data_IF_379111808054
#
_entry.id   IF_379111808054
#
_cell.length_a   1.000
_cell.length_b   1.000
_cell.length_c   1.000
_cell.angle_alpha   90.00
_cell.angle_beta   90.00
_cell.angle_gamma   90.00
#
_symmetry.space_group_name_H-M   'P 1'
#
loop_
_entity.id
_entity.type
_entity.pdbx_description
1 polymer ?
#
# COMPACT_ATOMS: atom_id res chain seq x y z
N UNK A 1 9.07 -20.75 5.76
CA UNK A 1 7.61 -20.38 4.99
C UNK A 1 7.65 -19.36 5.44
N UNK A 2 8.28 -18.58 4.54
CA UNK A 2 8.17 -16.71 4.19
C UNK A 2 7.97 -16.53 3.05
N UNK A 3 6.65 -15.50 2.50
CA UNK A 3 5.67 -15.18 1.55
C UNK A 3 6.17 -14.05 1.33
N UNK A 4 6.98 -13.74 0.38
CA UNK A 4 6.92 -12.79 -1.02
C UNK A 4 6.11 -11.05 -0.52
N UNK A 5 6.83 -9.83 -0.99
CA UNK A 5 6.65 -8.97 -0.84
C UNK A 5 6.27 -8.45 -2.02
N UNK A 6 5.78 -8.68 -2.96
CA UNK A 6 5.53 -7.12 -4.13
C UNK A 6 4.36 -6.37 -3.23
N UNK A 7 3.91 -5.30 -3.98
CA UNK A 7 2.78 -4.68 -3.24
C UNK A 7 1.23 -5.11 -4.09
N UNK A 8 1.26 -6.25 -4.45
CA UNK A 8 0.33 -6.93 -4.84
C UNK A 8 -0.85 -7.66 -3.58
N UNK A 9 -1.19 -8.03 -3.56
CA UNK A 9 -2.53 -8.84 -2.98
C UNK A 9 -1.43 -10.22 -2.78
N UNK A 10 -2.21 -11.19 -1.77
CA UNK A 10 -1.67 -12.35 -1.75
C UNK A 10 -2.59 -13.65 -2.73
N UNK A 11 -2.02 -14.45 -3.79
CA UNK A 11 -2.64 -15.49 -4.17
C UNK A 11 -2.15 -16.58 -3.61
N UNK A 12 -2.76 -17.45 -2.97
CA UNK A 12 -2.39 -18.67 -2.46
C UNK A 12 -2.57 -19.84 -3.07
N UNK A 13 -1.40 -20.35 -3.90
CA UNK A 13 -1.64 -22.19 -4.51
C UNK A 13 -1.36 -22.53 -3.24
N UNK A 14 -2.04 -23.80 -2.70
CA UNK A 14 -2.07 -24.51 -1.58
C UNK A 14 -0.61 -24.93 -0.97
N UNK A 15 -0.55 -25.22 0.62
CA UNK A 15 0.53 -25.50 1.39
C UNK A 15 -0.05 -26.72 1.64
N UNK A 16 0.77 -28.34 1.70
CA UNK A 16 0.40 -29.48 2.50
C UNK A 16 0.26 -28.81 4.08
N UNK A 17 -0.57 -29.51 4.69
CA UNK A 17 -1.24 -29.48 6.06
C UNK A 17 -0.03 -30.14 6.97
N UNK A 18 0.05 -29.46 8.27
CA UNK A 18 0.60 -29.99 9.16
C UNK A 18 -0.32 -29.55 10.75
N UNK A 19 -0.28 -30.98 11.31
CA UNK A 19 -1.11 -31.30 12.60
C UNK A 19 -1.67 -30.32 13.41
N UNK A 20 -2.75 -30.56 14.32
CA UNK A 20 -3.27 -29.72 15.17
C UNK A 20 -2.59 -29.42 16.04
N UNK A 21 -2.69 -28.44 16.85
CA UNK A 21 -2.47 -27.49 18.20
C UNK A 21 -3.54 -26.43 18.56
N UNK A 22 -4.52 -27.00 19.66
CA UNK A 22 -5.69 -25.76 19.75
C UNK A 22 -5.67 -24.89 20.17
N UNK A 23 -5.87 -23.90 19.47
CA UNK A 23 -5.87 -22.34 20.06
C UNK A 23 -7.78 -21.89 21.11
N UNK A 24 -7.55 -21.82 22.40
CA UNK A 24 -8.72 -21.19 23.28
C UNK A 24 -9.13 -20.01 23.00
N UNK A 25 -10.22 -19.68 22.84
CA UNK A 25 -10.51 -18.53 22.46
C UNK A 25 -10.73 -17.08 23.63
N UNK A 26 -9.65 -16.50 23.85
CA UNK A 26 -9.84 -15.26 24.77
C UNK A 26 -10.77 -14.10 24.17
N UNK A 27 -12.10 -13.96 25.41
CA UNK A 27 -12.97 -12.52 25.58
C UNK A 27 -12.73 -11.67 24.15
N UNK A 28 -14.10 -11.40 23.55
CA UNK A 28 -14.52 -10.13 22.89
C UNK A 28 -15.06 -9.20 23.95
N UNK A 29 -14.15 -8.06 23.80
CA UNK A 29 -15.16 -6.55 23.87
C UNK A 29 -16.32 -6.14 23.04
N UNK A 30 -17.45 -5.95 23.87
CA UNK A 30 -18.66 -5.73 23.71
C UNK A 30 -18.87 -4.43 23.48
N UNK A 31 -19.33 -4.05 22.49
CA UNK A 31 -19.88 -2.46 22.47
C UNK A 31 -21.23 -2.49 22.46
N UNK A 32 -22.11 -1.65 22.68
CA UNK A 32 -23.52 -1.89 22.80
C UNK A 32 -24.21 -1.40 21.78
N UNK A 33 -25.78 -1.93 21.43
CA UNK A 33 -26.14 -1.88 20.47
C UNK A 33 -27.39 -0.58 20.39
N UNK A 34 -28.24 -0.12 19.45
CA UNK A 34 -29.87 -0.04 19.54
C UNK A 34 -29.95 0.66 18.12
N UNK A 35 -31.28 0.35 17.31
CA UNK A 35 -32.50 -0.35 17.61
C UNK A 35 -32.87 -1.61 15.94
N UNK A 36 -33.78 -2.08 16.10
CA UNK A 36 -35.14 -3.02 15.09
C UNK A 36 -35.53 -1.38 14.80
N UNK A 37 -35.93 -1.93 13.07
CA UNK A 37 -36.97 -1.55 12.26
C UNK A 37 -37.47 -2.28 11.40
N UNK A 38 -38.17 -3.41 10.46
CA UNK A 38 -38.76 -3.96 9.93
C UNK A 38 -39.69 -2.93 9.49
N UNK A 39 -39.86 -3.04 7.71
CA UNK A 39 -41.39 -3.53 7.35
C UNK A 39 -40.88 -3.05 5.58
N UNK A 40 -41.19 -4.39 5.14
CA UNK A 40 -40.93 -4.42 3.69
C UNK A 40 -42.54 -3.54 2.68
N UNK A 41 -41.99 -3.19 1.54
CA UNK A 41 -43.01 -3.59 0.40
C UNK A 41 -42.70 -3.12 -1.02
N UNK A 42 -42.68 -3.95 -1.90
CA UNK A 42 -42.60 -4.10 -3.36
C UNK A 42 -42.26 -3.26 -4.22
N UNK A 43 -41.47 -3.01 -5.26
CA UNK A 43 -41.44 -3.31 -6.74
C UNK A 43 -41.51 -1.78 -7.26
N UNK A 44 -39.97 -1.10 -8.14
CA UNK A 44 -40.41 -1.56 -9.26
C UNK A 44 -38.59 -0.48 -9.86
N UNK A 45 -37.96 -1.25 -11.08
CA UNK A 45 -37.26 -0.69 -11.56
C UNK A 45 -37.29 0.63 -12.17
N UNK A 46 -36.16 1.14 -11.45
CA UNK A 46 -35.24 2.08 -11.99
C UNK A 46 -33.67 2.26 -12.02
N UNK A 47 -33.02 1.78 -12.98
CA UNK A 47 -31.37 1.80 -12.90
C UNK A 47 -31.13 3.37 -12.10
N UNK A 48 -31.04 2.99 -11.05
CA UNK A 48 -29.88 3.63 -10.08
C UNK A 48 -28.74 4.30 -10.36
N UNK A 49 -28.99 5.53 -11.11
CA UNK A 49 -27.93 6.33 -11.49
C UNK A 49 -27.12 6.39 -10.33
N UNK A 50 -26.08 6.17 -10.29
CA UNK A 50 -24.84 6.40 -9.02
C UNK A 50 -24.99 8.02 -8.60
N UNK A 51 -25.79 8.59 -7.91
CA UNK A 51 -25.95 9.80 -7.29
C UNK A 51 -24.60 10.66 -7.61
N UNK A 52 -24.20 11.56 -8.31
CA UNK A 52 -23.04 12.41 -9.10
C UNK A 52 -21.92 12.84 -7.28
N UNK A 53 -21.20 12.65 -6.98
CA UNK A 53 -20.17 12.30 -5.82
C UNK A 53 -20.53 13.59 -5.54
N UNK A 54 -20.73 14.09 -4.31
CA UNK A 54 -20.77 15.44 -3.74
C UNK A 54 -19.70 15.67 -2.93
N UNK A 55 -19.04 16.65 -2.77
CA UNK A 55 -18.19 17.66 -1.48
C UNK A 55 -19.12 18.14 -0.35
N UNK A 56 -18.61 18.27 1.18
CA UNK A 56 -19.05 18.38 1.89
C UNK A 56 -20.16 19.69 1.85
N UNK A 57 -19.89 20.60 0.73
CA UNK A 57 -20.77 21.25 0.45
C UNK A 57 -21.75 21.34 -0.90
N UNK A 58 -22.08 19.82 -1.18
CA UNK A 58 -23.00 19.61 -2.49
C UNK A 58 -22.45 19.97 -3.49
N UNK A 59 -21.46 20.05 -3.77
CA UNK A 59 -20.45 20.52 -5.47
C UNK A 59 -20.18 18.97 -6.01
N UNK A 60 -20.37 18.65 -7.21
CA UNK A 60 -19.81 17.47 -8.14
C UNK A 60 -18.68 17.56 -8.34
N UNK A 61 -17.76 16.46 -7.51
CA UNK A 61 -16.90 15.76 -7.88
C UNK A 61 -15.83 15.92 -9.07
N UNK A 62 -14.76 16.05 -9.82
CA UNK A 62 -14.75 15.84 -10.50
C UNK A 62 -13.96 14.54 -10.69
N UNK A 63 -14.43 14.07 -11.69
CA UNK A 63 -14.02 12.22 -12.06
C UNK A 63 -12.63 12.28 -12.62
N UNK A 64 -11.93 10.97 -11.77
CA UNK A 64 -10.46 10.49 -11.88
C UNK A 64 -10.89 8.98 -12.65
N UNK A 65 -10.56 8.53 -13.30
CA UNK A 65 -10.63 7.02 -13.92
C UNK A 65 -9.76 6.12 -13.18
N UNK A 66 -10.48 5.05 -13.06
CA UNK A 66 -9.85 3.66 -12.26
C UNK A 66 -8.58 3.66 -11.87
N UNK A 67 -8.01 3.51 -12.75
CA UNK A 67 -6.21 3.33 -13.19
C UNK A 67 -5.57 5.40 -12.65
N UNK A 68 -6.52 5.99 -11.85
CA UNK A 68 -5.51 7.40 -11.25
C UNK A 68 -4.83 8.03 -12.45
N UNK A 69 -5.41 8.04 -14.35
CA UNK A 69 -4.48 8.20 -15.09
C UNK A 69 -3.28 7.86 -14.66
N UNK A 70 -3.02 6.76 -15.01
CA UNK A 70 -1.62 6.37 -14.66
C UNK A 70 -0.50 6.27 -15.47
N UNK A 71 0.46 7.13 -15.39
CA UNK A 71 1.66 6.81 -16.29
C UNK A 71 3.01 6.45 -16.21
N UNK A 72 3.73 5.60 -16.96
CA UNK A 72 5.22 5.21 -16.67
C UNK A 72 6.06 6.23 -17.05
N UNK A 73 6.92 6.37 -16.51
CA UNK A 73 8.42 7.55 -17.34
C UNK A 73 9.08 7.10 -16.94
N UNK A 74 10.26 7.46 -17.52
CA UNK A 74 12.24 7.46 -17.53
C UNK A 74 11.95 8.61 -16.72
N UNK A 75 12.69 9.11 -15.40
CA UNK A 75 13.30 10.42 -15.09
C UNK A 75 14.75 9.95 -14.94
N UNK A 76 15.48 11.05 -15.98
CA UNK A 76 16.61 11.15 -15.43
C UNK A 76 17.51 11.83 -14.18
N UNK A 77 18.43 11.07 -13.85
CA UNK A 77 19.74 11.28 -12.69
C UNK A 77 20.46 11.91 -13.27
N UNK A 78 20.78 13.45 -13.24
CA UNK A 78 21.82 14.00 -13.58
C UNK A 78 22.99 13.84 -12.62
N UNK A 79 24.24 14.20 -13.55
CA UNK A 79 25.31 14.09 -12.72
C UNK A 79 26.04 13.18 -12.17
N UNK A 80 25.70 11.86 -12.74
CA UNK A 80 26.22 10.95 -12.19
C UNK A 80 27.19 10.45 -13.66
N UNK A 81 29.18 10.32 -13.08
CA UNK A 81 29.72 10.07 -14.86
C UNK A 81 29.88 8.85 -15.06
N UNK A 82 28.59 7.92 -15.30
CA UNK A 82 27.99 6.75 -15.77
C UNK A 82 26.60 7.04 -16.45
N UNK A 83 26.95 7.82 -17.70
CA UNK A 83 26.15 7.90 -18.71
C UNK A 83 24.57 8.62 -18.50
N UNK A 84 23.11 8.21 -19.76
CA UNK A 84 22.31 8.57 -19.16
C UNK A 84 20.85 7.79 -18.46
N UNK A 85 21.44 7.65 -17.30
CA UNK A 85 20.68 6.91 -16.39
C UNK A 85 19.72 7.57 -16.13
N UNK A 86 18.44 6.42 -16.33
CA UNK A 86 16.88 6.81 -15.82
C UNK A 86 15.91 5.86 -15.19
N UNK A 87 15.79 6.29 -14.50
CA UNK A 87 14.36 5.47 -13.41
C UNK A 87 13.29 5.71 -13.89
N UNK A 88 12.64 4.19 -14.05
CA UNK A 88 11.70 4.05 -14.05
C UNK A 88 10.36 4.74 -12.89
N UNK A 89 9.62 5.26 -13.44
CA UNK A 89 8.79 5.59 -12.45
C UNK A 89 7.11 5.90 -12.75
N UNK A 90 6.33 5.44 -11.98
CA UNK A 90 4.70 5.63 -11.80
C UNK A 90 4.08 6.71 -11.39
N UNK A 91 3.53 7.57 -12.25
CA UNK A 91 2.86 8.79 -11.96
C UNK A 91 1.48 8.19 -11.85
N UNK A 92 0.58 8.98 -10.74
CA UNK A 92 -0.91 8.70 -10.87
C UNK A 92 -0.98 10.51 -10.60
N UNK A 93 -2.08 11.20 -11.49
CA UNK A 93 -2.31 12.27 -11.42
C UNK A 93 -4.19 12.92 -11.20
N UNK A 94 -4.69 13.73 -10.46
CA UNK A 94 -5.93 14.00 -10.48
C UNK A 94 -6.13 14.75 -11.93
N UNK A 95 -7.52 14.73 -12.45
CA UNK A 95 -7.59 15.18 -13.61
C UNK A 95 -7.39 16.45 -13.72
N UNK A 96 -6.75 17.46 -14.66
CA UNK A 96 -6.49 18.68 -15.01
C UNK A 96 -5.71 19.58 -15.09
N UNK A 97 -5.51 20.62 -14.81
CA UNK A 97 -3.86 21.74 -15.12
C UNK A 97 -3.09 21.55 -14.43
N UNK A 98 -3.65 21.36 -13.18
CA UNK A 98 -2.71 21.89 -11.63
C UNK A 98 -2.93 23.43 -11.48
N UNK A 99 -2.07 23.78 -10.74
CA UNK A 99 -0.85 23.16 -10.31
C UNK A 99 -1.22 22.29 -8.92
N UNK A 100 -0.65 21.30 -8.57
CA UNK A 100 -1.16 19.99 -8.17
C UNK A 100 0.19 19.71 -6.58
N UNK A 101 -0.54 20.01 -4.87
CA UNK A 101 0.62 18.98 -4.32
C UNK A 101 1.53 18.01 -4.88
N UNK A 102 2.56 17.63 -4.54
CA UNK A 102 3.64 16.64 -4.73
C UNK A 102 4.14 15.45 -3.66
N UNK A 103 3.38 14.47 -3.61
CA UNK A 103 4.00 13.38 -3.11
C UNK A 103 4.72 12.26 -4.00
N UNK A 104 5.82 12.23 -3.29
CA UNK A 104 6.48 11.02 -3.92
C UNK A 104 6.79 10.17 -2.93
N UNK A 105 6.21 8.40 -3.32
CA UNK A 105 6.44 7.50 -2.47
C UNK A 105 7.78 6.53 -2.87
N UNK A 106 8.50 6.04 -1.50
CA UNK A 106 9.57 5.33 -2.09
C UNK A 106 9.16 3.74 -1.37
N UNK A 107 9.43 3.00 -2.34
CA UNK A 107 9.14 1.53 -2.31
C UNK A 107 10.12 0.78 -1.24
N UNK A 108 9.76 -0.24 -0.54
CA UNK A 108 10.84 -0.80 0.35
C UNK A 108 11.43 -1.52 -0.86
N UNK A 109 12.22 -3.27 -0.01
CA UNK A 109 12.59 -4.24 -0.43
C UNK A 109 12.40 -5.69 -0.40
N UNK A 110 12.09 -6.19 -1.66
CA UNK A 110 11.82 -7.54 -1.04
C UNK A 110 13.21 -8.25 -1.09
N UNK A 111 13.05 -9.34 -0.75
CA UNK A 111 14.18 -10.53 -0.85
C UNK A 111 14.29 -11.20 -2.42
N UNK A 112 15.40 -11.11 -3.14
CA UNK A 112 16.08 -11.52 -4.24
C UNK A 112 16.55 -10.42 -4.82
N UNK A 113 16.63 -10.39 -6.61
CA UNK A 113 17.39 -9.65 -6.81
C UNK A 113 16.30 -8.57 -7.18
N UNK A 114 17.33 -6.93 -6.88
CA UNK A 114 16.41 -5.88 -7.24
C UNK A 114 15.22 -5.91 -8.59
N UNK A 115 16.39 -6.39 -9.56
CA UNK A 115 16.05 -6.31 -11.58
C UNK A 115 14.79 -6.98 -11.39
N UNK A 116 14.50 -8.15 -10.73
CA UNK A 116 13.22 -8.89 -10.75
C UNK A 116 12.36 -8.32 -9.91
N UNK A 117 11.94 -7.26 -9.26
CA UNK A 117 11.32 -6.82 -8.07
C UNK A 117 10.36 -6.13 -9.67
N UNK A 118 8.65 -6.16 -8.89
CA UNK A 118 7.68 -5.64 -9.91
C UNK A 118 8.32 -3.87 -9.92
N UNK A 119 8.05 -3.43 -10.69
CA UNK A 119 7.34 -1.58 -10.78
C UNK A 119 6.69 -1.21 -9.46
N UNK A 120 7.20 -0.30 -8.69
CA UNK A 120 6.55 0.30 -7.80
C UNK A 120 5.07 1.17 -8.34
N UNK A 121 4.25 0.63 -7.39
CA UNK A 121 2.81 0.86 -8.04
C UNK A 121 2.07 1.60 -6.23
N UNK A 122 2.31 2.05 -5.69
CA UNK A 122 1.32 1.49 -4.58
C UNK A 122 -0.09 2.55 -4.69
N UNK A 123 -1.09 1.45 -5.35
CA UNK A 123 -2.64 1.39 -5.06
C UNK A 123 -3.00 2.68 -4.41
N UNK A 124 -3.57 1.77 -3.22
CA UNK A 124 -4.09 1.75 -2.14
C UNK A 124 -4.08 3.52 -1.27
N UNK A 125 -2.54 3.73 -1.70
CA UNK A 125 -1.63 4.94 -0.83
C UNK A 125 -1.89 6.13 -2.31
N UNK A 126 -1.96 5.94 -3.38
CA UNK A 126 -1.96 6.58 -4.18
C UNK A 126 -3.47 7.33 -4.78
N UNK A 127 -4.52 6.24 -4.79
CA UNK A 127 -5.83 6.73 -4.62
C UNK A 127 -6.69 7.42 -3.53
N UNK A 128 -6.03 7.20 -2.49
CA UNK A 128 -5.83 8.18 -1.02
C UNK A 128 -5.39 9.61 -1.48
N UNK A 129 -4.40 9.62 -1.82
CA UNK A 129 -3.78 11.28 -2.02
C UNK A 129 -4.44 11.69 -3.44
N UNK A 130 -4.25 10.86 -5.08
CA UNK A 130 -5.29 11.93 -5.76
C UNK A 130 -6.64 12.10 -5.33
N UNK A 131 -7.57 11.40 -4.72
CA UNK A 131 -8.38 11.76 -4.63
C UNK A 131 -8.80 13.04 -3.39
N UNK A 132 -7.32 14.24 -2.91
CA UNK A 132 -7.22 14.72 -2.70
C UNK A 132 -6.46 16.26 -2.98
N UNK A 133 -6.61 15.85 -4.59
CA UNK A 133 -5.77 16.43 -5.40
C UNK A 133 -4.30 16.32 -5.42
N UNK A 134 -3.68 15.39 -5.25
CA UNK A 134 -2.05 15.47 -5.47
C UNK A 134 -1.82 14.56 -6.26
N UNK A 135 -0.21 15.01 -6.98
CA UNK A 135 0.36 14.28 -7.75
C UNK A 135 0.97 13.09 -7.08
N UNK A 136 1.26 11.76 -7.21
CA UNK A 136 1.65 11.10 -6.49
C UNK A 136 2.75 10.38 -7.75
N UNK A 137 4.01 10.25 -7.16
CA UNK A 137 5.07 9.59 -7.94
C UNK A 137 6.08 8.76 -7.38
N UNK A 138 6.18 7.27 -7.48
CA UNK A 138 6.39 6.48 -7.21
C UNK A 138 7.62 5.67 -8.06
N UNK A 139 8.78 6.52 -8.23
CA UNK A 139 9.83 6.05 -8.40
C UNK A 139 10.70 4.57 -7.83
N UNK A 140 11.11 3.76 -9.09
CA UNK A 140 11.79 2.65 -8.87
C UNK A 140 13.39 2.96 -8.57
N UNK A 141 13.93 3.16 -7.46
CA UNK A 141 14.95 3.39 -7.45
C UNK A 141 16.32 2.32 -8.28
N UNK A 142 17.27 3.11 -8.45
CA UNK A 142 18.81 2.88 -9.23
C UNK A 142 18.34 1.59 -8.85
N UNK A 143 18.73 0.35 -9.90
CA UNK A 143 18.69 -0.86 -10.07
C UNK A 143 17.62 -1.66 -9.42
N UNK A 144 16.57 -0.96 -9.66
CA UNK A 144 15.49 -1.91 -8.89
C UNK A 144 14.81 -2.10 -10.40
N UNK A 145 13.47 -3.14 -10.61
CA UNK A 145 13.02 -3.24 -11.76
C UNK A 145 14.14 -2.48 -13.44
N UNK A 146 13.41 -1.78 -14.14
CA UNK A 146 13.61 -1.58 -15.45
C UNK A 146 14.60 -0.30 -15.02
N UNK A 147 14.78 0.56 -14.07
CA UNK A 147 15.89 1.44 -13.41
C UNK A 147 16.84 1.56 -14.02
N UNK A 148 18.17 2.41 -14.33
CA UNK A 148 19.25 1.99 -14.78
C UNK A 148 20.17 1.90 -13.18
N UNK A 149 21.53 2.06 -13.52
CA UNK A 149 22.22 1.71 -12.50
C UNK A 149 22.48 0.21 -11.44
N UNK A 150 23.03 -0.15 -10.56
CA UNK A 150 23.24 -1.21 -9.78
C UNK A 150 22.39 -0.49 -8.23
N UNK A 151 22.02 -1.32 -7.36
CA UNK A 151 21.63 -1.40 -6.83
C UNK A 151 22.62 -1.71 -5.49
N UNK A 152 22.85 -1.08 -4.67
CA UNK A 152 23.92 -1.05 -3.68
C UNK A 152 23.43 -2.29 -2.61
N UNK A 153 24.12 -3.22 -2.77
CA UNK A 153 23.30 -4.32 -1.77
C UNK A 153 24.64 -4.36 -0.16
N UNK A 154 23.85 -4.94 0.58
CA UNK A 154 24.85 -5.95 1.52
C UNK A 154 26.17 -5.04 2.18
N UNK A 155 26.13 -3.58 2.17
CA UNK A 155 26.48 -3.11 3.13
C UNK A 155 25.72 -2.98 4.73
N UNK A 156 26.97 -3.03 6.10
CA UNK A 156 26.58 -3.04 7.34
C UNK A 156 26.29 -1.18 7.71
N UNK A 157 26.88 -0.80 6.59
CA UNK A 157 26.67 0.51 6.71
C UNK A 157 25.07 0.86 6.26
N UNK A 158 23.92 0.67 7.09
CA UNK A 158 22.65 1.33 6.96
C UNK A 158 22.43 2.84 6.58
N UNK A 159 23.44 3.73 7.35
CA UNK A 159 23.17 4.88 6.92
C UNK A 159 23.43 5.46 5.80
N UNK A 160 24.59 5.24 5.27
CA UNK A 160 25.16 5.72 4.02
C UNK A 160 24.49 4.62 2.95
N UNK A 161 23.87 3.83 3.23
CA UNK A 161 22.91 3.14 2.12
C UNK A 161 21.78 4.00 2.07
N UNK A 162 20.60 4.29 2.99
CA UNK A 162 19.82 5.06 3.14
C UNK A 162 19.98 6.52 2.06
N UNK A 163 20.98 7.09 2.52
CA UNK A 163 21.83 8.31 1.67
C UNK A 163 22.17 8.04 -0.12
N UNK A 164 22.63 6.73 0.21
CA UNK A 164 22.51 6.47 -1.50
C UNK A 164 21.60 6.32 -2.42
N UNK A 165 20.16 5.71 -1.74
CA UNK A 165 19.12 5.72 -1.87
C UNK A 165 17.99 7.57 -2.28
N UNK A 166 18.60 8.17 -1.25
CA UNK A 166 18.01 9.26 -1.10
C UNK A 166 18.24 10.58 -2.56
N UNK A 167 19.88 9.97 -2.90
CA UNK A 167 20.08 10.83 -4.03
C UNK A 167 19.12 10.58 -5.31
N UNK A 168 18.65 9.63 -5.44
CA UNK A 168 17.10 9.04 -6.52
C UNK A 168 15.91 9.62 -6.18
N UNK A 169 15.79 9.77 -4.95
CA UNK A 169 14.32 10.49 -4.45
C UNK A 169 14.49 11.84 -4.62
N UNK A 170 16.02 12.72 -4.85
CA UNK A 170 16.21 14.09 -4.76
C UNK A 170 16.20 14.38 -6.53
N UNK A 171 16.57 13.54 -6.75
CA UNK A 171 16.45 13.71 -8.58
C UNK A 171 15.35 13.43 -8.85
N UNK A 172 14.24 12.43 -8.53
CA UNK A 172 12.86 12.55 -8.75
C UNK A 172 11.91 13.91 -8.19
N UNK A 173 12.19 14.17 -7.21
CA UNK A 173 11.57 15.72 -6.42
C UNK A 173 12.18 16.73 -7.47
N UNK A 174 13.17 16.82 -8.09
CA UNK A 174 14.05 18.10 -8.56
C UNK A 174 13.32 17.87 -10.53
N UNK A 175 13.07 16.61 -10.67
CA UNK A 175 12.16 16.54 -12.20
C UNK A 175 10.92 17.05 -12.07
N UNK A 176 10.49 16.63 -11.16
CA UNK A 176 8.86 16.80 -11.18
C UNK A 176 8.57 18.36 -10.69
N UNK A 177 9.26 19.06 -10.17
CA UNK A 177 9.14 20.26 -9.89
C UNK A 177 9.33 21.22 -11.06
N UNK A 178 9.80 20.97 -12.08
CA UNK A 178 10.05 21.28 -13.63
C UNK A 178 8.40 21.09 -14.51
N UNK A 179 7.66 20.07 -13.70
CA UNK A 179 6.64 20.13 -14.80
C UNK A 179 4.99 21.30 -14.54
N UNK A 180 5.04 21.29 -15.09
CA UNK A 180 3.99 22.81 -14.95
C UNK A 180 2.66 22.45 -14.31
N UNK A 181 2.63 21.59 -14.18
CA UNK A 181 1.04 21.13 -13.17
C UNK A 181 1.52 20.87 -11.41
N UNK A 182 2.75 20.72 -11.19
CA UNK A 182 3.27 20.77 -9.92
C UNK A 182 3.35 21.72 -9.13
N UNK A 183 2.85 21.90 -8.09
CA UNK A 183 2.80 23.11 -7.17
C UNK A 183 4.30 22.75 -6.36
N UNK A 184 5.42 23.11 -6.16
CA UNK A 184 6.52 23.37 -5.84
C UNK A 184 6.97 23.76 -4.27
N UNK A 185 5.46 24.37 -3.63
CA UNK A 185 5.32 24.87 -2.54
C UNK A 185 5.35 24.24 -1.54
N UNK A 186 4.26 22.81 -2.14
CA UNK A 186 3.73 21.75 -1.86
C UNK A 186 4.29 20.19 -1.65
N UNK A 187 5.13 20.16 -1.29
CA UNK A 187 5.88 18.76 -1.45
C UNK A 187 5.67 17.72 -0.23
N UNK A 188 5.51 16.73 0.12
CA UNK A 188 5.48 15.70 0.95
C UNK A 188 7.01 14.30 0.40
N UNK A 189 7.45 14.19 0.74
CA UNK A 189 8.06 12.55 0.42
C UNK A 189 7.56 11.43 1.80
N UNK A 190 7.24 10.32 0.60
CA UNK A 190 6.66 9.08 1.76
C UNK A 190 7.69 7.82 1.61
N UNK A 191 7.37 6.87 2.54
CA UNK A 191 8.09 5.63 1.93
C UNK A 191 7.82 4.75 2.82
N UNK A 192 7.93 3.27 2.44
CA UNK A 192 7.60 2.08 3.34
C UNK A 192 8.76 1.11 3.36
N UNK A 193 9.34 0.76 4.77
CA UNK A 193 10.31 -0.16 5.21
C UNK A 193 11.49 0.25 4.60
N UNK A 194 12.68 -0.15 3.68
CA UNK A 194 13.41 0.42 3.13
C UNK A 194 13.21 2.28 2.15
N UNK A 195 12.04 2.42 2.03
CA UNK A 195 11.76 3.34 1.32
C UNK A 195 11.25 4.69 2.65
N UNK A 196 11.02 3.77 3.39
CA UNK A 196 10.97 4.71 4.70
C UNK A 196 11.74 4.94 5.55
N UNK A 197 13.39 4.10 5.57
CA UNK A 197 14.41 4.80 5.75
C UNK A 197 14.85 5.84 5.06
N UNK A 198 15.14 5.26 3.44
CA UNK A 198 15.61 6.27 2.31
C UNK A 198 14.30 8.12 2.45
N UNK A 199 13.27 8.19 2.86
CA UNK A 199 12.47 8.97 3.07
C UNK A 199 13.13 9.73 4.07
N UNK A 200 13.49 9.49 5.29
CA UNK A 200 14.21 9.99 6.69
C UNK A 200 15.40 10.30 6.54
N UNK A 201 16.42 9.61 5.40
CA UNK A 201 17.66 10.03 4.87
C UNK A 201 17.38 11.09 4.10
N UNK A 202 16.81 11.01 2.94
CA UNK A 202 16.63 12.49 1.79
C UNK A 202 16.33 13.44 3.15
N UNK A 203 15.75 13.82 4.31
CA UNK A 203 15.10 14.98 5.08
C UNK A 203 16.76 15.60 5.42
N UNK A 204 17.37 15.13 4.91
CA UNK A 204 18.99 15.66 5.04
C UNK A 204 19.13 17.36 4.76
N UNK A 205 18.97 16.74 3.37
CA UNK A 205 19.23 18.09 2.24
C UNK A 205 17.52 17.55 1.31
N UNK A 206 16.60 18.52 2.05
CA UNK A 206 15.12 17.99 1.35
C UNK A 206 15.25 19.33 0.15
N UNK A 207 14.21 18.99 -1.08
CA UNK A 207 13.89 20.54 -1.95
C UNK A 207 13.29 21.32 -0.84
N UNK A 208 13.77 22.95 -1.76
CA UNK A 208 12.55 23.77 -1.12
C UNK A 208 11.27 23.83 -1.67
N UNK A 209 10.75 23.63 -0.50
CA UNK A 209 8.81 23.43 -0.73
C UNK A 209 8.28 21.90 -0.07
N UNK A 210 9.55 20.92 0.45
CA UNK A 210 9.38 20.22 1.29
C UNK A 210 8.59 19.99 2.61
N UNK A 211 7.41 19.99 3.15
CA UNK A 211 7.21 20.21 3.99
C UNK A 211 7.06 19.12 5.31
N UNK A 212 7.31 18.13 4.92
CA UNK A 212 6.76 16.72 5.40
C UNK A 212 7.13 15.68 5.13
N UNK A 213 7.36 14.70 6.33
CA UNK A 213 8.27 13.62 6.00
C UNK A 213 7.18 12.32 6.54
N UNK A 214 6.46 11.64 5.37
CA UNK A 214 5.90 10.39 5.89
C UNK A 214 6.91 8.38 6.09
N UNK A 215 7.07 8.14 7.16
CA UNK A 215 7.67 7.03 7.44
C UNK A 215 6.73 5.93 8.14
N UNK A 216 6.12 4.91 6.93
CA UNK A 216 5.85 3.94 7.13
C UNK A 216 6.40 2.38 7.69
N UNK A 217 6.81 2.18 8.74
CA UNK A 217 7.31 0.54 8.79
C UNK A 217 8.79 1.50 8.14
N UNK A 218 9.34 2.24 8.64
CA UNK A 218 10.85 2.40 7.76
C UNK A 218 12.04 1.70 8.70
N UNK A 219 13.17 0.91 7.44
CA UNK A 219 14.13 0.30 8.49
C UNK A 219 14.63 -0.05 7.42
N UNK A 220 15.84 -1.23 7.85
CA UNK A 220 16.68 -1.83 6.11
C UNK A 220 17.10 -3.43 7.25
N UNK A 221 16.83 -4.26 7.34
CA UNK A 221 16.59 -5.30 7.37
C UNK A 221 18.40 -6.00 7.44
N UNK A 222 19.34 -5.75 8.10
CA UNK A 222 20.47 -6.39 7.11
C UNK A 222 21.60 -7.23 8.20
N UNK A 223 20.22 -8.39 8.38
CA UNK A 223 20.07 -9.74 9.35
C UNK A 223 21.85 -10.32 9.23
N UNK A 224 22.59 -10.51 8.10
CA UNK A 224 23.84 -11.27 8.00
C UNK A 224 24.85 -10.28 8.58
N UNK A 225 24.53 -8.73 8.95
CA UNK A 225 25.29 -7.90 9.84
C UNK A 225 25.31 -8.08 11.33
N UNK A 226 26.53 -7.89 12.00
CA UNK A 226 27.03 -8.43 13.48
C UNK A 226 25.90 -7.22 14.12
N UNK A 227 25.29 -7.04 15.28
CA UNK A 227 24.42 -5.91 15.07
C UNK A 227 23.48 -4.74 14.52
N UNK A 228 23.01 -5.33 13.52
CA UNK A 228 22.30 -5.05 12.52
C UNK A 228 21.31 -4.19 13.10
N UNK A 229 20.28 -4.66 14.32
CA UNK A 229 19.16 -3.34 15.05
C UNK A 229 19.87 -2.35 15.52
N UNK A 230 21.15 -2.66 16.11
CA UNK A 230 21.35 -1.27 16.71
C UNK A 230 22.28 -0.43 15.69
N UNK A 231 23.12 -0.87 14.70
CA UNK A 231 22.84 0.01 13.43
C UNK A 231 22.01 0.78 13.05
N UNK A 232 21.33 -0.12 12.25
CA UNK A 232 19.90 0.41 12.49
C UNK A 232 19.56 1.69 13.25
N UNK A 233 18.95 1.57 14.02
CA UNK A 233 19.21 2.80 15.19
C UNK A 233 20.26 3.69 14.85
N UNK A 234 21.03 3.44 15.03
CA UNK A 234 22.57 4.42 14.84
C UNK A 234 22.30 4.83 13.74
N UNK A 235 21.89 4.75 12.56
CA UNK A 235 21.62 5.80 11.30
C UNK A 235 20.24 6.46 11.50
N UNK A 236 19.36 5.74 11.96
CA UNK A 236 18.00 7.18 12.67
C UNK A 236 18.65 7.99 13.43
N UNK A 237 19.46 7.90 14.45
CA UNK A 237 20.14 9.06 15.15
C UNK A 237 21.23 9.84 14.35
N UNK A 238 22.04 9.71 13.43
CA UNK A 238 22.83 10.30 12.40
C UNK A 238 22.23 10.97 11.16
N UNK A 239 20.78 10.44 10.90
CA UNK A 239 19.79 11.46 10.13
C UNK A 239 19.07 12.55 10.97
N UNK A 240 18.81 11.99 12.37
CA UNK A 240 18.02 12.83 13.24
C UNK A 240 19.16 13.99 13.91
N UNK A 241 20.18 14.09 13.86
CA UNK A 241 21.05 15.19 13.74
C UNK A 241 20.96 16.27 12.37
N UNK A 242 20.97 15.61 11.24
CA UNK A 242 20.70 16.45 10.22
C UNK A 242 19.22 17.06 9.61
N UNK A 243 18.34 16.04 10.24
CA UNK A 243 17.00 16.01 9.28
C UNK A 243 16.32 17.16 10.31
N UNK A 244 15.43 18.47 9.30
CA UNK A 244 15.08 19.27 10.41
C UNK A 244 13.61 19.31 10.17
N UNK A 245 12.90 19.05 8.58
CA UNK A 245 11.77 18.43 8.22
C UNK A 245 10.82 17.85 9.26
N UNK A 246 9.86 18.14 9.45
CA UNK A 246 8.83 17.74 10.40
C UNK A 246 8.13 16.31 9.27
N UNK A 247 8.14 15.12 10.88
CA UNK A 247 7.80 13.77 9.88
C UNK A 247 7.47 12.74 11.34
N UNK A 248 6.23 12.32 10.25
CA UNK A 248 4.86 11.09 10.64
C UNK A 248 5.42 9.76 10.69
N UNK A 249 6.13 9.37 11.84
CA UNK A 249 6.50 7.80 11.91
C UNK A 249 5.22 6.45 12.25
N UNK A 250 4.90 5.70 11.31
CA UNK A 250 3.98 5.04 11.77
C UNK A 250 4.70 3.59 11.67
N UNK A 251 4.13 2.61 13.14
CA UNK A 251 4.53 1.64 13.08
C UNK A 251 3.33 1.05 13.51
N UNK A 252 3.32 -0.59 13.95
CA UNK A 252 2.37 -1.60 14.58
C UNK A 252 2.92 -2.85 15.06
N UNK A 253 2.14 -3.17 15.97
CA UNK A 253 2.81 -4.15 16.74
C UNK A 253 3.02 -5.38 16.54
N UNK A 254 2.66 -5.88 15.67
CA UNK A 254 2.97 -7.39 14.72
C UNK A 254 3.60 -6.81 13.36
N UNK A 255 4.15 -5.92 13.37
CA UNK A 255 5.39 -5.78 12.19
C UNK A 255 6.39 -6.95 12.35
N UNK A 256 6.51 -7.73 11.11
CA UNK A 256 6.95 -8.82 10.58
C UNK A 256 8.67 -8.41 10.87
N UNK A 257 9.23 -7.58 10.70
CA UNK A 257 10.95 -7.07 10.79
C UNK A 257 11.01 -5.95 11.87
N UNK A 258 10.11 -5.44 12.68
CA UNK A 258 10.60 -4.31 13.28
C UNK A 258 9.78 -4.26 14.83
N UNK A 259 10.12 -4.98 15.77
CA UNK A 259 9.21 -5.28 16.81
C UNK A 259 9.27 -3.71 17.36
N UNK A 260 8.64 -3.75 18.41
CA UNK A 260 7.75 -2.82 18.94
C UNK A 260 9.12 -1.95 19.44
N UNK A 261 9.92 -2.70 20.59
CA UNK A 261 11.07 -2.00 20.78
C UNK A 261 12.03 -1.56 19.84
N UNK A 262 12.60 -2.14 19.15
CA UNK A 262 13.18 -1.69 17.64
C UNK A 262 12.65 -0.53 17.42
N UNK A 263 11.74 -0.55 17.09
CA UNK A 263 10.63 0.92 16.64
C UNK A 263 11.23 2.02 17.26
N UNK A 264 10.61 2.31 18.58
CA UNK A 264 10.91 2.92 19.59
C UNK A 264 12.21 2.80 19.98
N UNK A 265 13.31 2.36 19.33
CA UNK A 265 14.53 2.84 19.76
C UNK A 265 14.81 3.93 18.39
N UNK A 266 14.82 3.46 17.27
CA UNK A 266 14.78 3.90 15.63
C UNK A 266 14.19 5.42 15.96
N UNK A 267 13.05 5.39 16.31
CA UNK A 267 12.63 7.13 17.02
C UNK A 267 13.01 7.64 18.17
N UNK A 268 13.71 6.90 19.18
CA UNK A 268 14.59 7.65 20.42
C UNK A 268 15.44 8.09 20.23
N UNK A 269 16.35 7.50 18.88
CA UNK A 269 17.61 7.70 18.50
C UNK A 269 17.50 9.05 17.54
N UNK A 270 16.42 8.79 16.16
CA UNK A 270 16.30 10.26 15.67
C UNK A 270 15.81 11.30 16.63
N UNK A 271 14.82 11.41 17.67
CA UNK A 271 14.20 12.97 18.13
C UNK A 271 15.71 13.08 19.22
N UNK A 272 16.36 12.27 20.10
CA UNK A 272 17.47 12.46 20.78
C UNK A 272 18.49 13.56 20.42
N UNK A 273 18.90 12.94 18.86
CA UNK A 273 19.63 13.74 18.33
C UNK A 273 18.96 15.15 17.45
N UNK A 274 17.74 15.66 18.02
CA UNK A 274 17.29 16.86 17.45
C UNK A 274 16.05 16.73 16.21
N UNK A 275 15.96 15.61 15.60
CA UNK A 275 14.88 15.53 14.37
C UNK A 275 13.56 15.76 14.96
N UNK A 276 13.14 15.91 14.22
CA UNK A 276 11.40 16.26 14.21
C UNK A 276 10.55 15.19 14.24
N UNK A 277 10.08 14.33 15.06
CA UNK A 277 9.35 13.56 14.38
C UNK A 277 7.78 13.13 15.31
N UNK A 278 6.99 12.68 15.05
CA UNK A 278 5.77 12.05 15.85
C UNK A 278 5.70 10.63 15.65
N UNK A 279 5.48 10.05 16.91
CA UNK A 279 5.50 8.39 16.72
C UNK A 279 4.35 8.48 16.81
N UNK A 280 3.36 7.49 15.72
CA UNK A 280 2.18 6.65 16.24
C UNK A 280 2.49 5.44 15.87
N UNK A 281 1.55 4.96 17.42
CA UNK A 281 1.40 2.82 17.25
C UNK A 281 0.19 2.72 16.13
N UNK A 282 0.01 2.15 15.32
CA UNK A 282 -1.08 1.82 14.93
C UNK A 282 -1.78 0.64 15.16
N UNK A 283 -1.19 -0.09 16.28
CA UNK A 283 -1.65 -1.71 16.97
C UNK A 283 -1.85 -2.43 16.14
N UNK A 284 -2.26 -3.53 16.15
CA UNK A 284 -2.25 -4.36 15.17
C UNK A 284 -3.07 -4.67 14.35
N UNK A 285 -2.55 -4.60 13.10
CA UNK A 285 -2.98 -4.95 11.90
C UNK A 285 -3.37 -6.06 11.18
N UNK A 286 -4.39 -6.45 10.65
CA UNK A 286 -4.16 -8.05 10.11
C UNK A 286 -3.94 -8.80 10.46
N UNK A 287 -2.37 -9.45 9.25
CA UNK A 287 -1.71 -10.56 10.20
C UNK A 287 -0.33 -10.14 10.15
N UNK A 288 0.16 -9.11 9.44
CA UNK A 288 1.32 -7.94 9.35
C UNK A 288 0.81 -6.87 9.17
N UNK A 289 1.76 -6.31 10.47
CA UNK A 289 1.33 -4.45 10.32
C UNK A 289 2.50 -3.83 9.32
N UNK A 290 3.34 -4.31 8.67
CA UNK A 290 4.06 -3.92 7.56
C UNK A 290 3.37 -3.59 6.39
N UNK A 291 2.58 -4.17 6.19
CA UNK A 291 1.29 -4.37 4.79
C UNK A 291 0.93 -2.69 4.75
N UNK A 292 0.25 -2.70 5.83
CA UNK A 292 -0.83 -1.58 6.08
C UNK A 292 -1.15 -0.29 4.89
N UNK A 293 -0.14 0.12 4.42
CA UNK A 293 0.20 1.04 3.67
C UNK A 293 -0.07 0.75 2.41
N UNK A 294 -0.14 0.39 1.98
CA UNK A 294 -0.17 -0.81 0.53
C UNK A 294 -1.82 -1.33 0.54
N UNK A 295 -2.27 -1.38 1.51
CA UNK A 295 -3.68 -2.19 1.76
C UNK A 295 -4.95 -0.99 1.59
N UNK A 296 -5.67 -1.36 0.92
CA UNK A 296 -6.82 -0.44 0.64
C UNK A 296 -7.97 -0.15 2.39
N UNK A 297 -7.51 -1.56 3.09
CA UNK A 297 -8.41 -1.12 4.42
C UNK A 297 -7.38 -0.98 5.71
N UNK A 298 -6.42 -0.39 5.15
CA UNK A 298 -5.31 -0.08 6.19
C UNK A 298 -5.76 1.71 5.90
N UNK A 299 -6.14 2.01 4.84
CA UNK A 299 -6.39 3.60 4.85
C UNK A 299 -7.12 3.92 6.15
N UNK A 300 -7.98 3.83 6.33
CA UNK A 300 -8.83 4.16 8.21
C UNK A 300 -8.22 3.96 9.08
N UNK A 301 -6.98 3.35 8.83
CA UNK A 301 -6.20 2.93 10.25
C UNK A 301 -4.92 4.32 10.37
N UNK A 302 -4.72 4.74 9.06
CA UNK A 302 -3.32 5.35 9.04
C UNK A 302 -3.58 6.72 8.71
N UNK A 303 -5.07 6.74 7.59
CA UNK A 303 -5.30 8.00 7.27
C UNK A 303 -5.11 9.77 8.26
N UNK A 304 -6.31 8.80 9.31
CA UNK A 304 -6.50 9.89 10.50
C UNK A 304 -5.21 10.51 10.55
N UNK A 305 -4.09 9.65 11.19
CA UNK A 305 -2.82 10.46 11.71
C UNK A 305 -2.20 11.14 10.54
N UNK A 306 -2.51 10.55 9.25
CA UNK A 306 -1.54 11.06 8.37
C UNK A 306 -2.09 12.84 7.94
N UNK A 307 -3.66 12.82 8.06
CA UNK A 307 -3.92 14.14 7.41
C UNK A 307 -4.30 14.91 8.90
N UNK A 308 -3.97 14.56 9.49
CA UNK A 308 -3.77 15.73 10.98
C UNK A 308 -2.62 16.31 10.85
N UNK A 309 -1.17 15.38 10.37
CA UNK A 309 0.28 15.71 10.20
C UNK A 309 0.08 17.04 8.75
N UNK A 310 -0.40 15.97 7.87
CA UNK A 310 -0.33 16.91 6.54
C UNK A 310 -1.41 18.31 6.79
N UNK A 311 -1.89 18.64 7.57
CA UNK A 311 -2.89 19.85 7.84
C UNK A 311 -1.36 20.81 8.38
N UNK A 312 -1.00 19.99 9.74
CA UNK A 312 -0.04 21.13 10.69
C UNK A 312 1.11 21.56 9.33
N UNK A 313 1.53 20.39 8.66
CA UNK A 313 2.65 21.00 7.88
C UNK A 313 2.07 21.49 6.33
N UNK A 314 0.98 22.15 6.65
CA UNK A 314 0.16 23.05 5.35
C UNK A 314 -0.33 22.26 4.10
N UNK A 315 -0.31 21.06 4.36
CA UNK A 315 -0.39 20.32 3.15
C UNK A 315 -2.35 19.64 2.87
N UNK A 316 -2.96 20.13 2.05
CA UNK A 316 -4.55 19.81 1.65
C UNK A 316 -4.78 18.58 1.96
N UNK A 317 -5.94 18.01 2.98
CA UNK A 317 -6.41 17.32 3.25
C UNK A 317 -7.74 16.57 2.81
N UNK A 318 -8.62 17.57 2.50
CA UNK A 318 -9.82 17.46 1.83
C UNK A 318 -9.87 16.45 0.61
N UNK A 319 -10.86 16.09 0.35
CA UNK A 319 -11.56 15.49 -0.86
C UNK A 319 -11.98 16.18 -1.81
N UNK A 320 -10.85 16.03 -2.91
CA UNK A 320 -11.06 17.12 -4.11
C UNK A 320 -11.83 16.44 -5.58
N UNK A 321 -11.66 15.22 -5.55
CA UNK A 321 -12.26 14.28 -6.89
C UNK A 321 -12.62 13.36 -6.58
N UNK A 322 -13.53 12.20 -7.21
CA UNK A 322 -14.55 11.32 -7.21
C UNK A 322 -12.92 10.29 -7.90
N UNK A 323 -12.59 8.96 -7.27
CA UNK A 323 -12.17 8.31 -8.00
C UNK A 323 -13.25 7.04 -8.50
N UNK A 324 -13.36 6.89 -9.71
CA UNK A 324 -14.43 5.65 -10.40
C UNK A 324 -13.56 4.60 -9.66
N UNK A 325 -14.95 3.98 -9.23
CA UNK A 325 -13.85 3.04 -7.97
C UNK A 325 -14.66 1.68 -9.26
N UNK A 326 -13.61 0.52 -8.85
CA UNK A 326 -14.40 -0.93 -9.40
C UNK A 326 -15.87 -1.34 -8.85
N UNK A 327 -16.83 -1.60 -10.19
CA UNK A 327 -18.11 -2.06 -9.81
C UNK A 327 -18.25 -3.58 -9.33
N UNK A 328 -18.24 -3.19 -8.38
CA UNK A 328 -18.48 -4.24 -7.09
C UNK A 328 -19.34 -5.43 -7.87
N UNK A 329 -19.24 -6.87 -8.18
CA UNK A 329 -20.34 -7.42 -8.95
C UNK A 329 -21.62 -7.96 -7.61
N UNK A 330 -23.06 -7.33 -8.11
CA UNK A 330 -23.93 -7.65 -7.42
C UNK A 330 -23.69 -9.26 -6.95
N UNK A 331 -24.67 -9.38 -5.44
CA UNK A 331 -24.70 -10.37 -5.18
C UNK A 331 -25.79 -11.40 -5.89
N UNK A 332 -25.31 -12.91 -6.19
CA UNK A 332 -26.66 -13.16 -7.58
C UNK A 332 -27.46 -14.15 -7.00
N UNK A 333 -27.37 -14.10 -5.49
CA UNK A 333 -28.38 -15.33 -5.00
C UNK A 333 -28.14 -16.51 -4.74
N UNK A 334 -26.67 -17.05 -5.40
CA UNK A 334 -26.66 -18.52 -6.05
C UNK A 334 -26.94 -19.12 -4.96
N UNK A 335 -25.93 -18.80 -3.89
CA UNK A 335 -25.83 -19.37 -2.16
C UNK A 335 -25.83 -18.26 -1.17
N UNK A 336 -25.39 -18.30 -0.29
CA UNK A 336 -25.06 -17.80 1.00
C UNK A 336 -23.66 -17.76 1.09
N UNK A 337 -22.98 -16.98 1.85
CA UNK A 337 -21.32 -17.15 1.29
C UNK A 337 -21.10 -17.95 2.45
N UNK A 338 -21.71 -18.57 3.63
CA UNK A 338 -20.95 -19.22 4.79
C UNK A 338 -21.03 -21.57 3.55
N UNK A 339 -22.23 -21.11 2.48
CA UNK A 339 -22.26 -22.33 1.97
C UNK A 339 -21.37 -22.86 1.22
N UNK A 340 -20.04 -23.23 1.85
CA UNK A 340 -19.05 -23.76 1.56
C UNK A 340 -19.07 -25.26 0.78
N UNK A 341 -20.30 -26.13 0.36
CA UNK A 341 -20.57 -27.29 -0.38
C UNK A 341 -20.94 -26.49 -1.39
N UNK A 342 -21.43 -25.43 -2.08
CA UNK A 342 -22.28 -24.64 -2.79
C UNK A 342 -21.01 -24.52 -3.65
N UNK A 343 -19.95 -24.52 -3.71
CA UNK A 343 -18.83 -24.04 -4.26
C UNK A 343 -18.88 -24.62 -5.50
N UNK A 344 -18.73 -24.64 -6.69
CA UNK A 344 -18.86 -25.56 -8.04
C UNK A 344 -17.31 -25.99 -8.34
N UNK A 345 -17.16 -26.76 -8.60
CA UNK A 345 -16.16 -27.79 -9.19
C UNK A 345 -14.87 -28.12 -8.51
N UNK A 346 -14.58 -27.22 -7.26
CA UNK A 346 -14.07 -27.60 -6.22
C UNK A 346 -13.74 -28.84 -5.52
N UNK A 347 -12.92 -29.27 -5.44
CA UNK A 347 -12.60 -30.68 -4.64
C UNK A 347 -12.41 -30.35 -3.20
N UNK A 348 -12.10 -31.47 -2.23
CA UNK A 348 -12.08 -31.21 -0.60
C UNK A 348 -11.24 -30.24 -0.75
N UNK A 349 -9.86 -30.13 -1.03
CA UNK A 349 -8.65 -29.37 -1.31
C UNK A 349 -9.65 -27.90 -1.17
N UNK A 350 -9.99 -27.59 -2.44
CA UNK A 350 -10.50 -26.13 -2.70
C UNK A 350 -12.11 -25.45 -1.50
N UNK A 351 -12.14 -26.86 -1.11
CA UNK A 351 -13.34 -26.29 -0.03
C UNK A 351 -12.95 -25.79 1.21
N UNK A 352 -11.52 -26.18 1.48
CA UNK A 352 -10.67 -26.32 2.65
C UNK A 352 -9.90 -24.80 2.48
N UNK A 353 -10.02 -24.50 1.02
CA UNK A 353 -9.28 -23.07 0.28
C UNK A 353 -10.36 -21.78 0.77
N UNK A 354 -11.72 -22.38 0.18
CA UNK A 354 -12.44 -21.67 0.24
C UNK A 354 -13.39 -21.38 2.12
N UNK A 355 -12.92 -21.98 3.00
CA UNK A 355 -13.03 -21.79 4.78
C UNK A 355 -11.79 -21.11 5.20
N UNK A 356 -10.53 -21.19 4.29
CA UNK A 356 -9.67 -19.75 4.62
C UNK A 356 -9.92 -18.53 4.32
N UNK A 357 -10.49 -18.58 2.64
CA UNK A 357 -11.12 -17.12 2.94
C UNK A 357 -12.38 -16.70 3.01
N UNK A 358 -12.91 -17.56 3.75
CA UNK A 358 -13.71 -16.64 5.14
C UNK A 358 -13.71 -16.33 6.30
N UNK A 359 -12.42 -16.49 6.37
CA UNK A 359 -12.04 -16.53 7.74
C UNK A 359 -10.79 -14.59 7.28
N UNK A 360 -10.76 -14.80 6.14
CA UNK A 360 -10.20 -13.37 5.62
C UNK A 360 -10.30 -12.09 5.91
N UNK A 361 -9.60 -10.79 6.37
CA UNK A 361 -10.10 -9.71 6.30
C UNK A 361 -11.36 -9.12 4.98
N UNK A 362 -11.99 -8.06 5.08
CA UNK A 362 -12.26 -7.60 4.13
C UNK A 362 -11.66 -7.45 2.76
N UNK A 363 -12.27 -6.94 1.66
CA UNK A 363 -11.19 -6.47 0.07
C UNK A 363 -10.50 -8.11 -0.10
N UNK A 364 -11.39 -8.62 -0.48
CA UNK A 364 -10.84 -10.58 -1.14
C UNK A 364 -12.45 -11.07 -2.22
N UNK A 365 -11.55 -12.05 -2.91
CA UNK A 365 -12.50 -12.64 -4.09
C UNK A 365 -11.64 -14.05 -4.00
N UNK A 366 -12.54 -14.94 -4.18
CA UNK A 366 -12.36 -16.50 -4.65
C UNK A 366 -12.90 -16.54 -6.03
N UNK A 367 -12.07 -17.17 -6.78
CA UNK A 367 -12.18 -17.84 -7.77
C UNK A 367 -11.71 -18.78 -8.32
N UNK A 368 -13.07 -19.63 -9.53
CA UNK A 368 -13.10 -20.65 -9.77
C UNK A 368 -12.97 -20.83 -11.46
N UNK A 369 -13.03 -21.98 -11.53
CA UNK A 369 -12.68 -22.46 -13.39
C UNK A 369 -13.49 -24.05 -13.41
N UNK A 370 -14.13 -24.29 -14.25
CA UNK A 370 -14.71 -25.32 -14.68
C UNK A 370 -13.76 -26.84 -14.58
N UNK A 371 -12.48 -26.70 -14.67
CA UNK A 371 -11.87 -27.59 -14.69
C UNK A 371 -11.18 -28.07 -13.20
N UNK A 372 -11.92 -27.22 -12.01
CA UNK A 372 -11.62 -27.57 -10.06
C UNK A 372 -10.39 -26.67 -10.24
N UNK A 373 -9.55 -26.05 -10.79
CA UNK A 373 -8.76 -25.59 -10.56
C UNK A 373 -9.59 -23.72 -9.85
N UNK A 374 -8.82 -23.39 -8.48
CA UNK A 374 -9.22 -22.05 -7.71
C UNK A 374 -7.99 -21.29 -7.43
N UNK A 375 -8.56 -19.80 -6.75
CA UNK A 375 -7.78 -19.19 -6.15
C UNK A 375 -8.46 -18.80 -5.21
N UNK A 376 -7.94 -17.42 -4.32
CA UNK A 376 -8.56 -16.43 -3.81
C UNK A 376 -7.49 -15.16 -3.22
N UNK A 377 -7.86 -14.59 -3.30
CA UNK A 377 -7.14 -13.33 -3.09
C UNK A 377 -7.86 -12.56 -1.57
N UNK A 378 -6.70 -11.60 -0.77
CA UNK A 378 -7.37 -10.99 0.34
C UNK A 378 -6.00 -9.52 0.09
N UNK A 379 -6.66 -8.83 1.14
CA UNK A 379 -6.01 -7.39 0.89
C UNK A 379 -5.88 -6.77 -0.53
N UNK A 380 -4.85 -5.69 -0.09
CA UNK A 380 -4.13 -4.93 -1.27
C UNK A 380 -5.56 -3.90 -2.08
N UNK A 381 -5.08 -3.80 -3.14
CA UNK A 381 -6.06 -2.79 -3.93
C UNK A 381 -7.16 -3.53 -4.81
N UNK A 382 -6.50 -4.46 -5.24
CA UNK A 382 -7.57 -5.63 -6.35
C UNK A 382 -7.05 -7.08 -5.98
N UNK A 383 -8.17 -7.27 -5.42
CA UNK A 383 -7.82 -8.89 -4.65
C UNK A 383 -9.08 -9.46 -6.33
N UNK A 384 -9.65 -9.04 -6.43
CA UNK A 384 -11.00 -9.81 -7.36
C UNK A 384 -9.53 -9.89 -9.24
N UNK A 385 -9.21 -8.96 -9.22
CA UNK A 385 -8.03 -9.40 -10.67
C UNK A 385 -7.34 -10.32 -10.25
N UNK A 386 -6.66 -10.18 -9.01
CA UNK A 386 -5.26 -10.98 -8.36
C UNK A 386 -5.96 -12.88 -8.40
N UNK A 387 -6.88 -12.99 -7.72
CA UNK A 387 -7.96 -14.26 -7.40
C UNK A 387 -8.07 -14.87 -9.24
N UNK A 388 -8.54 -13.92 -9.61
CA UNK A 388 -8.88 -14.34 -11.68
C UNK A 388 -7.10 -14.56 -12.04
N UNK A 389 -6.19 -13.75 -12.23
CA UNK A 389 -5.17 -14.14 -12.49
C UNK A 389 -4.40 -15.47 -12.20
N UNK A 390 -4.35 -15.49 -10.55
CA UNK A 390 -3.47 -16.87 -10.10
C UNK A 390 -4.38 -17.83 -9.97
N UNK A 391 -5.54 -17.82 -10.14
CA UNK A 391 -6.90 -19.14 -10.82
C UNK A 391 -6.13 -19.47 -12.07
N UNK A 392 -6.11 -18.75 -13.04
CA UNK A 392 -5.81 -18.71 -14.86
C UNK A 392 -3.97 -18.97 -14.61
N UNK A 393 -3.55 -19.11 -13.93
CA UNK A 393 -2.16 -19.47 -13.82
C UNK A 393 -2.08 -21.62 -14.09
N UNK A 394 -2.59 -21.78 -13.09
CA UNK A 394 -3.22 -23.06 -13.12
C UNK A 394 -4.48 -23.74 -13.52
N UNK A 395 -5.13 -22.88 -14.82
CA UNK A 395 -6.32 -23.36 -15.15
C UNK A 395 -6.03 -22.76 -17.18
N UNK A 396 -6.93 -25.02 -17.78
CA UNK A 396 -6.91 -24.42 -18.90
C UNK A 396 -7.51 -23.65 -19.35
N UNK A 397 -9.09 -23.61 -18.36
CA UNK A 397 -10.06 -22.91 -18.68
C UNK A 397 -10.45 -21.34 -18.25
N UNK A 398 -11.61 -20.89 -18.19
CA UNK A 398 -11.63 -19.18 -17.74
C UNK A 398 -11.99 -19.71 -16.38
N UNK A 399 -11.49 -18.78 -15.90
CA UNK A 399 -11.47 -18.25 -14.44
C UNK A 399 -12.86 -17.84 -13.91
N UNK A 400 -13.55 -17.82 -13.14
CA UNK A 400 -14.65 -16.62 -13.10
C UNK A 400 -14.47 -16.37 -11.17
N UNK A 401 -15.22 -15.05 -11.01
CA UNK A 401 -15.40 -15.60 -9.19
C UNK A 401 -16.85 -15.60 -9.01
N UNK A 402 -16.24 -16.51 -7.72
CA UNK A 402 -17.33 -17.10 -6.94
C UNK A 402 -17.73 -16.33 -5.87
N UNK A 403 -17.40 -15.60 -5.33
CA UNK A 403 -17.59 -14.91 -4.05
C UNK A 403 -16.39 -13.27 -4.10
N UNK A 404 -17.13 -11.87 -3.90
CA UNK A 404 -16.06 -11.30 -3.90
C UNK A 404 -16.91 -10.10 -2.22
N UNK A 405 -15.87 -10.07 -1.26
CA UNK A 405 -15.92 -9.78 -0.21
C UNK A 405 -17.28 -10.84 0.71
N UNK A 406 -18.22 -10.39 0.92
CA UNK A 406 -19.22 -11.01 1.95
C UNK A 406 -20.43 -11.19 1.09
N UNK A 407 -20.34 -11.42 -0.48
CA UNK A 407 -21.58 -11.83 -1.66
C UNK A 407 -20.82 -12.91 -2.66
N UNK A 408 -21.81 -13.61 -2.64
CA UNK A 408 -21.52 -14.54 -3.51
C UNK A 408 -22.23 -14.10 -5.08
N UNK A 409 -20.97 -14.02 -6.26
CA UNK A 409 -21.73 -13.25 -7.33
C UNK A 409 -21.40 -14.16 -8.46
N UNK A 410 -21.67 -16.01 -8.25
CA UNK A 410 -21.28 -16.61 -9.36
C UNK A 410 -22.72 -16.84 -10.42
N UNK A 411 -22.97 -16.59 -11.52
CA UNK A 411 -24.00 -17.03 -12.16
C UNK A 411 -23.37 -18.28 -12.70
N UNK A 412 -25.08 -19.24 -12.96
CA UNK A 412 -24.58 -20.33 -13.77
C UNK A 412 -23.84 -19.93 -15.67
N UNK A 413 -22.90 -20.24 -15.91
CA UNK A 413 -22.56 -20.25 -17.53
C UNK A 413 -22.91 -21.61 -18.05
#
# INVERSE_FOLDING_TARGET
MALLLSAGAFAHPDLDAPSTGGIRPSSAVTVPGSLNASSAHSGSDAEDESAAPLNARGEVLPTVPRDLNEQVVEIPVGEIADGDMTLETTIFKPSGNGPFPLIVFNHGKEHGDPREQARSRPLAFAREFVRRGYVVVAPNRRGFARSGGTYVDNTCDVATNGLAQARDVAATVAYMSRQPYVDTAHIVVAGVSHGGLTTIAYGQTPQPGVRGLLNFAGGLRQAACVNWQTDLSHAFGAYGAKVRVPSLWLYGDNDSFWSPQLASRMYDAFVRHGGHAKFVDIGRYKDDAHRIVADRDGVPVWWPSAAAFLAQVGMPTSVRYWIADPVLPRGSGFATIDAIDAVPFVDDTGRAGYQTFLQQYPTRAFAVSDNGAWSWAAGGDDAMSLALSSCAKRSTAPCHLYAVNDNVVWNEH
#
